data_IF_189047169386
#
_entry.id   IF_189047169386
#
_cell.length_a   1.000
_cell.length_b   1.000
_cell.length_c   1.000
_cell.angle_alpha   90.00
_cell.angle_beta   90.00
_cell.angle_gamma   90.00
#
_symmetry.space_group_name_H-M   'P 1'
#
loop_
_entity.id
_entity.type
_entity.pdbx_description
1 polymer ?
#
# COMPACT_ATOMS: atom_id res chain seq x y z
N UNK A 1 -28.51 4.31 -0.06
CA UNK A 1 -27.61 5.04 0.80
C UNK A 1 -26.91 6.21 0.08
N UNK A 2 -27.16 7.24 1.26
CA UNK A 2 -26.19 8.35 0.79
C UNK A 2 -24.52 8.13 1.06
N UNK A 3 -23.38 7.97 0.37
CA UNK A 3 -22.57 7.93 0.83
C UNK A 3 -21.90 9.39 1.49
N UNK A 4 -21.35 9.31 2.79
CA UNK A 4 -21.15 9.63 3.41
C UNK A 4 -19.38 10.20 2.59
N UNK A 5 -18.87 11.04 2.16
CA UNK A 5 -17.65 11.18 1.72
C UNK A 5 -16.42 11.62 2.82
N UNK A 6 -16.48 10.43 4.13
CA UNK A 6 -15.27 10.39 4.59
C UNK A 6 -15.12 9.05 5.40
N UNK A 7 -15.50 8.07 4.51
CA UNK A 7 -15.05 6.94 4.74
C UNK A 7 -13.30 6.53 4.35
N UNK A 8 -12.58 6.02 5.65
CA UNK A 8 -11.77 5.82 5.27
C UNK A 8 -11.01 4.88 4.00
N UNK A 9 -10.25 4.78 3.04
CA UNK A 9 -10.23 3.98 1.79
C UNK A 9 -9.47 2.76 2.76
N UNK A 10 -10.05 1.98 2.98
CA UNK A 10 -9.92 0.99 3.78
C UNK A 10 -9.13 -0.27 2.38
N UNK A 11 -7.71 -1.10 2.70
CA UNK A 11 -7.61 -2.20 1.44
C UNK A 11 -9.00 -3.30 2.41
N UNK A 12 -9.12 -4.02 0.76
CA UNK A 12 -10.21 -5.20 0.74
C UNK A 12 -9.11 -6.31 0.42
N UNK A 13 -9.37 -7.24 0.65
CA UNK A 13 -9.28 -8.75 -0.07
C UNK A 13 -10.60 -9.42 -0.28
N UNK A 14 -10.48 -9.85 -1.73
CA UNK A 14 -11.12 -11.10 -2.25
C UNK A 14 -10.32 -12.51 -2.75
N UNK A 15 -11.51 -13.68 -2.93
CA UNK A 15 -10.99 -14.89 -3.14
C UNK A 15 -11.06 -14.82 -4.55
N UNK A 16 -9.92 -15.17 -5.41
CA UNK A 16 -9.96 -15.04 -7.21
C UNK A 16 -10.50 -16.52 -7.85
N UNK A 17 -12.15 -16.18 -8.15
CA UNK A 17 -12.82 -17.65 -8.09
C UNK A 17 -11.49 -17.62 -10.03
N UNK A 18 -10.67 -18.67 -10.49
CA UNK A 18 -10.61 -19.01 -11.56
C UNK A 18 -10.41 -17.89 -12.76
N UNK A 19 -9.19 -16.67 -11.80
CA UNK A 19 -8.55 -16.00 -12.47
C UNK A 19 -9.77 -14.70 -12.93
N UNK A 20 -10.51 -15.22 -12.78
CA UNK A 20 -11.64 -13.76 -13.45
C UNK A 20 -12.79 -13.52 -12.68
N UNK A 21 -13.07 -14.26 -11.90
CA UNK A 21 -13.98 -13.59 -10.79
C UNK A 21 -13.40 -13.48 -9.57
N UNK A 22 -14.30 -12.44 -8.53
CA UNK A 22 -13.97 -11.95 -6.95
C UNK A 22 -15.12 -12.61 -6.68
N UNK A 23 -14.96 -13.33 -4.95
CA UNK A 23 -15.73 -13.57 -3.93
C UNK A 23 -15.27 -12.83 -2.61
N UNK A 24 -16.31 -13.08 -2.03
CA UNK A 24 -15.78 -13.38 -0.45
C UNK A 24 -15.03 -12.12 -0.03
N UNK A 25 -15.33 -10.80 -0.56
CA UNK A 25 -14.84 -9.57 0.10
C UNK A 25 -14.64 -9.31 1.10
N UNK A 26 -13.89 -9.41 1.98
CA UNK A 26 -13.72 -9.05 3.74
C UNK A 26 -12.18 -7.64 3.61
N UNK A 27 -12.88 -7.14 5.17
CA UNK A 27 -11.86 -5.67 4.92
C UNK A 27 -9.85 -6.56 5.36
N UNK A 28 -9.02 -6.06 4.88
CA UNK A 28 -7.69 -6.83 4.91
C UNK A 28 -6.79 -5.51 5.77
N UNK A 29 -7.34 -4.35 5.79
CA UNK A 29 -6.76 -2.94 6.72
C UNK A 29 -7.32 -2.36 6.84
N UNK A 30 -7.75 -1.48 8.20
CA UNK A 30 -8.52 0.03 8.11
C UNK A 30 -6.79 0.98 8.20
N UNK A 31 -7.35 1.92 6.77
CA UNK A 31 -6.35 2.95 7.12
C UNK A 31 -6.95 4.16 7.91
N UNK A 32 -7.78 4.38 8.46
CA UNK A 32 -8.47 5.43 9.59
C UNK A 32 -6.66 5.62 10.38
N UNK A 33 -6.97 7.09 10.72
CA UNK A 33 -7.13 8.14 10.39
C UNK A 33 -7.39 8.71 8.47
N UNK A 34 -6.29 8.40 8.41
CA UNK A 34 -5.76 8.59 6.82
C UNK A 34 -6.34 7.14 5.55
N UNK A 35 -5.69 7.40 4.61
CA UNK A 35 -6.20 6.93 3.10
C UNK A 35 -5.10 6.00 2.58
N UNK A 36 -4.81 5.00 2.11
CA UNK A 36 -4.71 4.03 0.86
C UNK A 36 -5.05 4.51 -0.71
N UNK A 37 -3.33 4.66 -0.93
CA UNK A 37 -3.72 4.96 -2.77
C UNK A 37 -3.34 3.75 -2.85
N UNK A 38 -2.07 3.78 -4.01
CA UNK A 38 -1.47 2.80 -4.99
C UNK A 38 -0.66 1.66 -3.83
N UNK A 39 -1.12 0.44 -4.15
CA UNK A 39 -0.29 -0.51 -3.24
C UNK A 39 0.43 -1.75 -4.28
N UNK A 40 1.36 -2.26 -3.62
CA UNK A 40 2.54 -3.49 -4.05
C UNK A 40 2.56 -4.54 -3.47
N UNK A 41 2.94 -5.96 -3.89
CA UNK A 41 3.08 -6.59 -3.15
C UNK A 41 5.14 -7.07 -3.05
N UNK A 42 5.30 -7.43 -1.91
CA UNK A 42 6.67 -8.28 -2.05
C UNK A 42 6.86 -9.60 -2.29
N UNK A 43 8.01 -10.37 -2.33
CA UNK A 43 7.90 -11.54 -2.76
C UNK A 43 7.47 -12.33 -1.53
N UNK A 44 7.75 -11.99 -0.34
CA UNK A 44 7.04 -12.58 0.97
C UNK A 44 5.64 -12.43 1.24
N UNK A 45 4.86 -11.79 0.23
CA UNK A 45 3.39 -11.59 0.28
C UNK A 45 3.04 -10.57 1.11
N UNK A 46 3.51 -9.39 1.77
CA UNK A 46 3.81 -8.12 1.99
C UNK A 46 2.50 -7.44 1.32
N UNK A 47 2.17 -6.47 1.99
CA UNK A 47 1.15 -5.23 0.72
C UNK A 47 1.87 -4.17 1.10
N UNK A 48 2.10 -3.24 0.51
CA UNK A 48 3.22 -1.86 0.69
C UNK A 48 2.03 -1.29 0.09
N UNK A 49 1.55 -0.45 0.96
CA UNK A 49 0.51 0.90 0.77
C UNK A 49 0.74 2.16 0.71
N UNK A 50 0.96 2.92 -0.21
CA UNK A 50 0.94 4.75 -0.34
C UNK A 50 -0.40 4.94 0.55
N UNK A 51 0.37 5.79 1.79
CA UNK A 51 -0.50 6.36 2.80
C UNK A 51 -0.40 7.61 3.09
N UNK A 52 -1.63 8.25 2.99
CA UNK A 52 -1.51 9.82 3.17
C UNK A 52 -3.11 10.55 4.06
N UNK A 53 -3.25 11.49 3.72
CA UNK A 53 -4.33 12.41 4.50
C UNK A 53 -4.76 12.39 5.66
N UNK A 54 -4.06 11.49 7.23
CA UNK A 54 -4.13 11.40 8.03
C UNK A 54 -3.41 11.91 9.25
N UNK A 55 -3.07 13.19 8.36
CA UNK A 55 -1.54 14.02 9.45
C UNK A 55 -0.58 13.58 9.03
N UNK A 56 0.32 14.19 9.48
CA UNK A 56 2.16 14.15 9.15
C UNK A 56 2.38 12.95 9.47
N UNK A 57 1.89 12.15 10.60
CA UNK A 57 2.79 11.11 10.92
C UNK A 57 1.85 9.88 10.51
N UNK A 58 0.88 10.19 9.13
CA UNK A 58 0.16 9.00 8.31
C UNK A 58 0.72 9.06 6.88
N UNK A 59 1.79 9.65 6.29
CA UNK A 59 1.94 9.97 5.56
C UNK A 59 3.50 9.47 5.30
N UNK A 60 3.45 8.87 3.58
CA UNK A 60 4.12 7.72 3.35
C UNK A 60 3.76 6.13 3.04
N UNK A 61 4.45 5.12 3.37
CA UNK A 61 4.31 4.06 3.40
C UNK A 61 4.08 2.65 4.56
N UNK A 62 2.87 2.21 4.57
CA UNK A 62 2.82 1.38 5.35
C UNK A 62 2.45 0.11 4.74
N UNK A 63 3.20 -1.01 5.46
CA UNK A 63 3.60 -2.63 5.32
C UNK A 63 2.78 -3.23 5.81
N UNK A 64 2.02 -4.23 5.22
CA UNK A 64 1.16 -5.44 6.30
C UNK A 64 1.35 -6.73 5.86
N UNK A 65 1.62 -7.52 6.44
CA UNK A 65 1.78 -8.91 6.24
C UNK A 65 0.86 -9.51 5.85
N UNK A 66 1.08 -10.53 5.17
CA UNK A 66 -0.24 -11.25 4.15
C UNK A 66 -1.71 -11.71 5.17
N UNK A 67 -2.11 -11.46 6.44
CA UNK A 67 -2.80 -11.89 7.48
C UNK A 67 -3.68 -10.07 7.46
N UNK A 68 -3.03 -9.47 6.84
CA UNK A 68 -3.12 -7.39 7.54
C UNK A 68 -2.77 -6.96 8.48
N UNK A 69 -1.78 -7.93 8.95
CA UNK A 69 -0.84 -7.05 10.04
C UNK A 69 0.08 -5.97 10.28
N UNK A 70 0.30 -5.16 10.34
CA UNK A 70 0.99 -3.87 9.98
C UNK A 70 2.04 -3.90 10.72
N UNK A 71 3.19 -4.44 10.02
CA UNK A 71 4.52 -4.84 10.28
C UNK A 71 5.59 -3.55 9.67
N UNK A 72 5.14 -2.21 9.20
CA UNK A 72 5.96 -1.52 8.92
C UNK A 72 5.52 -0.21 8.40
N UNK A 73 6.63 1.06 8.45
CA UNK A 73 6.01 2.14 8.40
C UNK A 73 7.31 2.98 7.30
N UNK A 74 7.22 3.61 6.78
CA UNK A 74 7.86 4.65 5.80
C UNK A 74 7.53 6.01 6.12
N UNK A 75 8.06 6.69 6.91
CA UNK A 75 7.60 8.39 6.77
C UNK A 75 8.19 9.24 5.88
N UNK A 76 7.18 10.05 5.29
CA UNK A 76 7.35 10.57 4.04
C UNK A 76 6.78 12.06 4.64
N UNK A 77 7.77 13.34 4.19
CA UNK A 77 7.15 14.86 5.05
C UNK A 77 5.41 15.17 4.06
N UNK A 78 4.98 14.45 3.13
CA UNK A 78 3.96 14.99 2.28
C UNK A 78 3.17 13.57 1.95
N UNK A 79 1.44 13.25 1.87
CA UNK A 79 0.80 12.11 1.19
C UNK A 79 1.64 11.52 0.29
N UNK A 80 1.55 10.03 0.42
CA UNK A 80 2.02 9.20 -0.75
C UNK A 80 0.94 8.79 -1.87
N UNK A 81 1.17 8.80 -3.06
CA UNK A 81 -0.09 8.55 -4.04
C UNK A 81 0.26 7.28 -4.61
N UNK A 82 1.60 6.76 -4.93
CA UNK A 82 2.02 5.58 -5.41
C UNK A 82 3.45 5.03 -5.04
N UNK A 83 3.46 3.73 -5.36
CA UNK A 83 4.88 3.38 -4.86
C UNK A 83 5.22 2.08 -5.89
N UNK A 84 6.48 1.77 -6.08
CA UNK A 84 7.12 0.09 -7.05
C UNK A 84 8.17 0.17 -6.70
N UNK A 85 8.45 -1.43 -6.67
CA UNK A 85 10.04 -1.34 -6.12
C UNK A 85 10.39 -1.49 -8.15
N UNK A 86 11.67 -1.76 -7.97
CA UNK A 86 12.70 -1.37 -8.92
C UNK A 86 14.47 -0.95 -8.69
N UNK A 87 14.55 -0.92 -9.77
CA UNK A 87 16.63 -0.88 -9.56
C UNK A 87 16.41 -2.52 -10.43
N UNK A 88 18.09 -2.52 -10.32
CA UNK A 88 18.65 -4.05 -11.03
C UNK A 88 18.06 -5.25 -10.21
N UNK A 89 17.96 -4.98 -8.79
CA UNK A 89 17.78 -5.91 -7.98
C UNK A 89 15.86 -6.12 -7.25
N UNK A 90 15.28 -5.30 -7.74
CA UNK A 90 14.15 -4.90 -7.31
C UNK A 90 13.55 -4.37 -6.12
N UNK A 91 14.75 -4.00 -5.36
CA UNK A 91 14.74 -3.65 -3.90
C UNK A 91 15.06 -2.29 -3.45
N UNK A 92 14.67 -1.34 -4.46
CA UNK A 92 14.62 -0.13 -4.40
C UNK A 92 13.19 0.43 -4.66
N UNK A 93 12.47 0.83 -3.76
CA UNK A 93 11.37 1.54 -3.31
C UNK A 93 10.75 2.74 -4.15
N UNK A 94 10.56 3.21 -4.97
CA UNK A 94 10.38 4.51 -5.55
C UNK A 94 9.13 4.97 -4.93
N UNK A 95 8.87 6.45 -4.41
CA UNK A 95 7.61 6.24 -3.86
C UNK A 95 6.95 7.89 -4.18
N UNK A 96 5.85 8.09 -4.94
CA UNK A 96 5.97 9.16 -5.79
C UNK A 96 4.67 10.05 -4.60
N UNK A 97 5.18 10.81 -4.10
CA UNK A 97 4.59 11.87 -2.85
C UNK A 97 3.61 12.98 -3.30
N UNK A 98 2.48 13.53 -3.12
CA UNK A 98 2.64 15.18 -3.39
C UNK A 98 3.48 15.50 -4.71
N UNK A 99 4.15 16.29 -4.41
CA UNK A 99 5.45 17.01 -5.46
C UNK A 99 6.87 16.51 -5.31
N UNK A 100 7.36 15.36 -4.74
CA UNK A 100 8.26 15.00 -5.17
C UNK A 100 8.28 13.28 -5.45
N UNK A 101 9.09 13.15 -5.96
CA UNK A 101 9.79 11.63 -5.71
C UNK A 101 10.77 10.40 -4.87
N UNK A 102 10.42 10.06 -4.10
CA UNK A 102 11.59 9.39 -2.82
C UNK A 102 11.74 7.95 -3.49
N UNK A 103 13.05 7.64 -2.85
CA UNK A 103 13.74 5.81 -3.36
C UNK A 103 14.19 5.73 -1.75
N UNK A 104 13.93 4.79 -1.61
CA UNK A 104 15.28 4.04 -0.03
C UNK A 104 15.04 2.56 -0.85
N UNK A 105 16.00 2.23 -0.46
CA UNK A 105 16.54 0.91 -1.02
C UNK A 105 15.83 -0.41 0.77
N UNK A 106 15.49 -1.30 0.17
CA UNK A 106 14.97 -2.38 0.94
C UNK A 106 15.21 -3.58 1.16
N UNK A 107 15.02 -4.88 2.12
CA UNK A 107 15.83 -5.30 2.65
C UNK A 107 14.82 -6.59 1.95
N UNK A 108 13.68 -6.36 1.22
CA UNK A 108 13.15 -7.37 0.19
C UNK A 108 12.94 -7.06 -1.51
N UNK A 109 12.35 -7.95 -2.32
CA UNK A 109 12.34 -7.58 -3.53
C UNK A 109 10.65 -7.66 -4.14
N UNK A 110 10.42 -6.57 -4.99
CA UNK A 110 8.93 -6.58 -5.35
C UNK A 110 8.38 -8.08 -6.02
N UNK A 111 7.45 -8.30 -5.73
CA UNK A 111 7.04 -9.73 -6.51
C UNK A 111 6.47 -9.58 -8.20
N UNK A 112 7.10 -8.75 -8.48
CA UNK A 112 6.26 -8.67 -10.18
C UNK A 112 7.33 -9.70 -10.78
N UNK A 113 6.53 -10.02 -11.61
CA UNK A 113 6.96 -10.80 -12.64
C UNK A 113 7.12 -10.58 -13.52
N UNK A 114 8.05 -11.17 -15.18
CA UNK A 114 8.34 -10.95 -16.09
C UNK A 114 6.75 -10.90 -16.67
#
# INVERSE_FOLDING_TARGET
MPMESHDPHPIRVYDVESGTRLRNGRLFANMAPGTSDGIRCDQDGNVWSAAGWGGAEFNGVRVFAPDGTLIGKIHLPEPCANLCFGGARKNRLFMAASQSLYAVYVGTQGAQAP
#
